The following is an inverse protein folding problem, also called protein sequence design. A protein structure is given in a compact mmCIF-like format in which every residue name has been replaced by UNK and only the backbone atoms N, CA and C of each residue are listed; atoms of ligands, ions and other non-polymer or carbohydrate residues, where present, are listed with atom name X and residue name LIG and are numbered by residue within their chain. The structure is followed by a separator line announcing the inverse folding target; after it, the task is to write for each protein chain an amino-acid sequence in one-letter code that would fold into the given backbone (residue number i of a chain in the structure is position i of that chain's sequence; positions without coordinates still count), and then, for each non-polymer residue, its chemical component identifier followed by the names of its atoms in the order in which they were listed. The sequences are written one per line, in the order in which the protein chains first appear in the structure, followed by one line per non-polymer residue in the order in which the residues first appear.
data_IF_524908201435
#
_entry.id   IF_524908201435
#
_cell.length_a   1.000
_cell.length_b   1.000
_cell.length_c   1.000
_cell.angle_alpha   90.00
_cell.angle_beta   90.00
_cell.angle_gamma   90.00
#
_symmetry.space_group_name_H-M   'P 1'
#
loop_
_entity.id
_entity.type
_entity.pdbx_description
1 polymer ?
#
# COMPACT_ATOMS: atom_id res chain seq x y z
N UNK A 1 24.15 -23.12 -15.68
CA UNK A 1 23.33 -21.82 -15.05
C UNK A 1 23.07 -21.06 -16.56
N UNK A 2 21.94 -20.03 -16.32
CA UNK A 2 21.28 -19.83 -17.72
C UNK A 2 19.90 -20.49 -18.11
N UNK A 3 19.06 -19.63 -17.27
CA UNK A 3 17.56 -19.97 -17.30
C UNK A 3 16.82 -18.81 -16.97
N UNK A 4 17.41 -17.80 -15.89
CA UNK A 4 16.83 -16.93 -15.33
C UNK A 4 16.69 -15.86 -15.99
N UNK A 5 18.01 -15.34 -17.46
CA UNK A 5 18.00 -14.32 -18.03
C UNK A 5 17.09 -14.11 -19.18
N UNK A 6 17.02 -15.29 -19.95
CA UNK A 6 16.00 -15.37 -21.20
C UNK A 6 14.72 -14.98 -20.94
N UNK A 7 13.81 -14.91 -19.41
CA UNK A 7 12.45 -14.83 -18.66
C UNK A 7 12.71 -13.27 -18.79
N UNK A 8 13.65 -12.53 -18.09
CA UNK A 8 13.78 -11.25 -18.06
C UNK A 8 13.36 -10.19 -19.25
N UNK A 9 13.76 -10.30 -20.11
CA UNK A 9 13.79 -9.88 -21.61
C UNK A 9 12.66 -9.85 -21.74
N UNK A 10 11.81 -10.48 -21.86
CA UNK A 10 9.86 -10.24 -21.49
C UNK A 10 9.11 -9.75 -20.45
N UNK A 11 9.64 -9.16 -19.32
CA UNK A 11 9.36 -8.42 -18.41
C UNK A 11 9.21 -7.17 -18.99
N UNK A 12 8.44 -5.77 -19.49
CA UNK A 12 8.96 -4.80 -19.72
C UNK A 12 9.35 -3.92 -18.31
N UNK A 13 10.61 -3.45 -18.95
CA UNK A 13 11.38 -1.74 -17.99
C UNK A 13 11.69 -2.86 -16.72
N UNK A 14 12.11 -4.23 -16.85
CA UNK A 14 12.57 -4.87 -15.52
C UNK A 14 14.17 -4.34 -14.46
N UNK A 15 14.76 -3.70 -15.70
CA UNK A 15 16.08 -3.45 -15.18
C UNK A 15 15.99 -1.50 -14.28
N UNK A 16 14.65 -1.03 -14.94
CA UNK A 16 14.11 0.13 -14.20
C UNK A 16 13.18 0.06 -12.66
N UNK A 17 12.65 -0.91 -12.99
CA UNK A 17 11.71 -1.59 -11.94
C UNK A 17 12.43 -2.20 -10.70
N UNK A 18 13.85 -2.94 -11.08
CA UNK A 18 14.69 -3.32 -9.84
C UNK A 18 15.48 -2.23 -9.63
N UNK A 19 15.97 -0.83 -9.89
CA UNK A 19 16.44 0.35 -9.60
C UNK A 19 15.60 1.23 -8.66
N UNK A 20 14.07 1.27 -9.07
CA UNK A 20 12.89 2.09 -8.60
C UNK A 20 12.83 1.66 -7.00
N UNK A 21 12.93 0.24 -7.01
CA UNK A 21 11.90 -0.69 -6.24
C UNK A 21 13.08 -1.37 -5.09
N UNK A 22 14.24 -1.65 -5.48
CA UNK A 22 15.17 -2.71 -5.17
C UNK A 22 14.94 -3.91 -4.99
N UNK A 23 13.85 -4.60 -5.83
CA UNK A 23 13.79 -5.59 -5.96
C UNK A 23 14.79 -6.64 -6.51
N UNK A 24 14.70 -7.69 -6.42
CA UNK A 24 16.22 -8.65 -7.08
C UNK A 24 15.24 -8.95 -8.35
N UNK A 25 16.38 -9.66 -9.31
CA UNK A 25 15.71 -10.37 -10.42
C UNK A 25 14.44 -10.89 -10.12
N UNK A 26 15.16 -12.04 -9.01
CA UNK A 26 14.13 -13.45 -8.86
C UNK A 26 12.66 -12.90 -7.85
N UNK A 27 13.15 -11.78 -7.68
CA UNK A 27 11.37 -11.01 -7.18
C UNK A 27 10.77 -10.52 -8.45
N UNK A 28 10.94 -9.82 -9.33
CA UNK A 28 10.64 -9.48 -10.11
C UNK A 28 9.97 -10.25 -11.15
N UNK A 29 10.91 -11.56 -11.32
CA UNK A 29 9.97 -12.67 -12.31
C UNK A 29 9.18 -13.64 -11.46
N UNK A 30 9.12 -13.81 -9.51
CA UNK A 30 8.19 -14.03 -9.24
C UNK A 30 6.88 -13.41 -9.26
N UNK A 31 6.89 -11.84 -9.24
CA UNK A 31 5.82 -10.91 -9.21
C UNK A 31 5.17 -11.03 -10.63
N UNK A 32 6.05 -10.88 -11.81
CA UNK A 32 5.68 -11.26 -13.08
C UNK A 32 4.90 -12.22 -13.38
N UNK A 33 4.89 -13.47 -12.29
CA UNK A 33 4.56 -14.96 -13.09
C UNK A 33 3.29 -14.93 -12.02
N UNK A 34 3.32 -13.94 -10.85
CA UNK A 34 1.88 -13.95 -10.33
C UNK A 34 0.69 -12.60 -11.08
N UNK A 35 1.93 -11.68 -11.61
CA UNK A 35 0.52 -10.94 -12.80
C UNK A 35 -0.01 -11.12 -13.28
N UNK A 36 0.97 -12.25 -14.70
CA UNK A 36 0.15 -13.27 -15.41
C UNK A 36 -0.69 -14.13 -14.62
N UNK A 37 -0.51 -14.62 -13.60
CA UNK A 37 -1.78 -15.55 -13.34
C UNK A 37 -2.74 -14.50 -12.83
N UNK A 38 -2.77 -13.40 -12.78
CA UNK A 38 -4.17 -12.50 -12.31
C UNK A 38 -4.68 -12.18 -13.97
N UNK A 39 -4.05 -12.05 -14.56
CA UNK A 39 -4.65 -11.28 -16.08
C UNK A 39 -4.96 -12.59 -17.09
N UNK A 40 -5.93 -13.48 -16.38
CA UNK A 40 -6.54 -14.35 -17.25
C UNK A 40 -7.07 -14.58 -19.07
N UNK A 41 -6.98 -12.93 -18.84
CA UNK A 41 -7.23 -12.81 -20.21
C UNK A 41 -6.27 -12.15 -21.17
N UNK A 42 -5.24 -11.99 -20.84
CA UNK A 42 -4.03 -12.00 -21.61
C UNK A 42 -3.60 -10.22 -21.69
N UNK A 43 -4.37 -9.40 -21.39
CA UNK A 43 -4.57 -7.99 -21.37
C UNK A 43 -3.63 -7.00 -21.34
N UNK A 44 -2.33 -7.75 -20.46
CA UNK A 44 -1.32 -7.07 -19.83
C UNK A 44 -1.26 -5.69 -18.84
N UNK A 45 -2.52 -5.73 -18.58
CA UNK A 45 -3.57 -4.99 -17.63
C UNK A 45 -4.05 -6.08 -16.14
N UNK A 46 -4.35 -5.52 -15.19
CA UNK A 46 -4.93 -6.19 -14.18
C UNK A 46 -6.22 -5.01 -14.01
N UNK A 47 -7.12 -5.60 -13.63
CA UNK A 47 -8.88 -4.91 -13.06
C UNK A 47 -8.52 -5.35 -11.46
N UNK A 48 -10.03 -4.55 -11.08
CA UNK A 48 -10.41 -4.92 -9.55
C UNK A 48 -10.61 -6.74 -9.29
N UNK A 49 -11.17 -6.91 -10.25
CA UNK A 49 -11.98 -8.06 -10.43
C UNK A 49 -11.14 -9.06 -10.29
N UNK A 50 -10.16 -9.14 -10.82
CA UNK A 50 -8.77 -9.83 -11.34
C UNK A 50 -7.94 -9.98 -9.80
N UNK A 51 -8.45 -9.36 -8.94
CA UNK A 51 -7.51 -9.30 -7.41
C UNK A 51 -8.47 -10.63 -6.79
N UNK A 52 -9.86 -11.07 -6.91
CA UNK A 52 -10.93 -11.55 -6.16
C UNK A 52 -10.03 -12.92 -6.02
N UNK A 53 -9.05 -13.55 -7.16
CA UNK A 53 -8.11 -14.63 -7.41
C UNK A 53 -7.11 -14.69 -5.72
N UNK A 54 -6.82 -13.65 -5.15
CA UNK A 54 -5.80 -13.41 -4.40
C UNK A 54 -6.65 -14.14 -3.11
N UNK A 55 -6.71 -15.14 -2.43
CA UNK A 55 -7.80 -15.70 -1.40
C UNK A 55 -6.94 -14.41 -0.06
N UNK A 56 -5.49 -14.29 0.14
CA UNK A 56 -4.91 -13.78 0.99
C UNK A 56 -5.40 -12.08 0.81
N UNK A 57 -5.78 -11.98 0.28
CA UNK A 57 -6.03 -10.22 0.09
C UNK A 57 -7.63 -10.53 0.39
N UNK A 58 -8.33 -11.51 -0.45
CA UNK A 58 -10.04 -11.57 0.18
C UNK A 58 -10.27 -11.90 1.59
N UNK A 59 -9.22 -12.62 2.39
CA UNK A 59 -9.71 -12.40 3.66
C UNK A 59 -8.99 -11.72 4.28
N UNK A 60 -8.47 -10.64 4.04
CA UNK A 60 -7.78 -9.40 4.52
C UNK A 60 -8.66 -8.12 4.82
N UNK A 61 -9.14 -7.83 5.92
CA UNK A 61 -10.40 -7.23 6.36
C UNK A 61 -9.70 -5.61 5.51
N UNK A 62 -8.42 -5.40 5.34
CA UNK A 62 -8.29 -4.16 4.42
C UNK A 62 -7.65 -4.39 2.71
N UNK A 63 -8.27 -5.75 2.28
CA UNK A 63 -7.83 -6.20 0.76
C UNK A 63 -8.70 -5.12 -0.25
N UNK A 64 -9.73 -4.65 0.22
CA UNK A 64 -10.48 -4.23 -1.23
C UNK A 64 -9.64 -2.62 -0.99
N UNK A 65 -9.37 -2.62 0.09
CA UNK A 65 -8.57 -0.72 0.29
C UNK A 65 -7.24 -0.70 -0.85
N UNK A 66 -6.51 -2.26 -0.07
CA UNK A 66 -5.01 -2.34 -0.32
C UNK A 66 -5.50 -2.55 -2.59
N UNK A 67 -6.50 -3.09 -2.60
CA UNK A 67 -6.83 -3.59 -4.13
C UNK A 67 -7.06 -1.94 -4.70
N UNK A 68 -8.03 -0.72 -3.65
CA UNK A 68 -8.01 0.16 -4.82
C UNK A 68 -6.84 1.17 -4.44
N UNK A 69 -5.75 0.76 -3.56
CA UNK A 69 -4.67 1.60 -3.73
C UNK A 69 -3.69 1.06 -5.49
N UNK A 70 -3.79 0.20 -5.74
CA UNK A 70 -3.60 -0.15 -7.22
C UNK A 70 -3.68 0.71 -8.34
N UNK A 71 -5.16 1.04 -8.45
CA UNK A 71 -5.78 2.19 -9.26
C UNK A 71 -5.96 3.58 -8.68
N UNK A 72 -5.52 4.17 -10.13
CA UNK A 72 -5.80 5.48 -9.90
C UNK A 72 -7.01 6.65 -10.06
N UNK A 73 -7.10 7.51 -9.68
CA UNK A 73 -8.41 8.26 -10.03
C UNK A 73 -8.46 8.51 -11.57
N UNK A 74 -9.69 7.54 -12.13
CA UNK A 74 -9.84 7.71 -14.01
C UNK A 74 -8.72 6.24 -14.46
N UNK A 75 -8.32 5.56 -13.56
CA UNK A 75 -7.29 4.26 -14.10
C UNK A 75 -8.28 2.84 -13.77
N UNK A 76 -8.97 2.96 -14.18
CA UNK A 76 -9.87 1.27 -14.14
C UNK A 76 -8.73 0.07 -14.16
N UNK A 77 -7.51 0.21 -14.31
CA UNK A 77 -6.59 -0.56 -14.49
C UNK A 77 -5.61 -0.58 -14.54
N UNK A 78 -5.04 -1.74 -13.72
CA UNK A 78 -2.73 -1.40 -13.16
C UNK A 78 -2.30 -2.25 -14.23
N UNK A 79 -1.17 -1.58 -14.86
CA UNK A 79 -0.34 -2.24 -15.42
C UNK A 79 1.32 -3.24 -14.68
N UNK A 80 1.86 -3.80 -14.81
CA UNK A 80 2.48 -4.89 -14.21
C UNK A 80 3.81 -3.73 -13.48
N UNK A 81 4.52 -2.84 -14.34
CA UNK A 81 5.32 -1.48 -13.73
C UNK A 81 4.61 -0.82 -12.12
N UNK A 82 3.13 -0.45 -12.89
CA UNK A 82 2.64 0.25 -11.19
C UNK A 82 2.41 -1.16 -10.39
N UNK A 83 1.98 -2.39 -10.73
CA UNK A 83 1.30 -3.03 -9.51
C UNK A 83 2.83 -3.72 -8.81
N UNK A 84 4.01 -3.76 -9.63
CA UNK A 84 5.39 -3.63 -8.31
C UNK A 84 5.87 -2.64 -7.86
N UNK A 85 5.68 -1.07 -8.10
CA UNK A 85 5.92 0.00 -7.29
C UNK A 85 4.82 -0.06 -5.96
N UNK A 86 3.67 -0.87 -6.30
CA UNK A 86 3.03 -0.78 -5.17
C UNK A 86 3.08 -1.37 -4.23
N UNK A 87 3.19 -2.82 -4.19
CA UNK A 87 4.33 -3.57 -3.61
C UNK A 87 5.47 -3.44 -2.81
N UNK A 88 6.30 -2.43 -4.14
CA UNK A 88 7.75 -2.00 -3.43
C UNK A 88 7.43 -1.00 -2.19
N UNK A 89 5.90 -0.57 -1.45
CA UNK A 89 5.58 0.08 -0.17
C UNK A 89 5.68 -1.07 0.79
N UNK A 90 5.81 -2.30 0.62
CA UNK A 90 5.60 -3.18 1.52
C UNK A 90 6.83 -3.79 1.95
N UNK A 91 7.76 -3.31 1.38
CA UNK A 91 9.53 -4.22 1.48
C UNK A 91 9.42 -3.94 2.75
N UNK A 92 10.23 -5.00 3.69
CA UNK A 92 11.45 -4.56 4.83
C UNK A 92 12.48 -3.52 4.11
N UNK A 93 12.61 -2.53 5.22
CA UNK A 93 13.83 -1.32 4.69
C UNK A 93 14.67 -2.20 5.26
N UNK A 94 15.61 -2.68 4.31
CA UNK A 94 16.94 -3.65 4.81
C UNK A 94 17.93 -2.49 5.32
N UNK A 95 18.25 -2.82 6.71
CA UNK A 95 18.64 -1.73 7.80
C UNK A 95 20.15 -1.39 7.17
N UNK A 96 20.73 -1.86 6.21
CA UNK A 96 22.31 -1.32 5.38
C UNK A 96 22.14 0.16 4.91
N UNK A 97 21.60 0.47 4.30
CA UNK A 97 21.23 2.09 4.08
C UNK A 97 21.30 3.41 5.14
N UNK A 98 22.06 3.19 6.26
CA UNK A 98 22.10 4.05 7.16
C UNK A 98 23.21 5.36 6.33
N UNK A 99 22.91 6.08 5.70
CA UNK A 99 23.27 7.22 4.79
C UNK A 99 22.00 8.23 4.77
N UNK A 100 22.04 8.80 6.42
CA UNK A 100 21.62 9.78 6.69
C UNK A 100 20.20 11.01 5.96
N UNK A 101 19.19 10.13 4.97
CA UNK A 101 18.58 10.95 3.92
C UNK A 101 17.40 9.84 3.59
N UNK A 102 17.62 8.68 3.20
CA UNK A 102 17.11 7.70 2.19
C UNK A 102 15.84 6.83 3.63
N UNK A 103 16.40 6.63 4.70
CA UNK A 103 15.07 6.37 5.72
C UNK A 103 14.04 7.28 5.72
N UNK A 104 14.24 8.30 5.67
CA UNK A 104 13.21 9.40 5.83
C UNK A 104 12.17 9.12 4.37
N UNK A 105 12.90 8.95 3.36
CA UNK A 105 12.47 9.33 1.93
C UNK A 105 11.47 7.90 1.72
N UNK A 106 11.81 6.30 2.64
CA UNK A 106 11.37 5.32 2.92
C UNK A 106 10.06 5.25 4.06
N UNK A 107 10.16 5.75 4.90
CA UNK A 107 9.13 5.48 5.59
C UNK A 107 8.17 7.21 5.52
N UNK A 108 8.50 8.15 4.57
CA UNK A 108 7.57 9.37 4.05
C UNK A 108 6.95 8.25 2.23
N UNK A 109 7.20 7.47 2.23
CA UNK A 109 6.47 6.75 0.96
C UNK A 109 5.60 5.68 2.03
N UNK A 110 6.21 4.71 2.61
CA UNK A 110 5.17 3.93 3.43
C UNK A 110 4.01 4.92 4.28
N UNK A 111 4.12 6.14 4.37
CA UNK A 111 3.00 7.02 5.39
C UNK A 111 2.21 7.46 4.40
N UNK A 112 2.74 8.16 2.71
CA UNK A 112 2.29 8.30 1.76
C UNK A 112 0.74 7.24 1.62
N UNK A 113 1.50 5.62 1.59
CA UNK A 113 0.85 4.99 1.14
C UNK A 113 -0.17 4.29 2.33
N UNK A 114 0.27 4.14 3.48
CA UNK A 114 -1.14 4.54 4.46
C UNK A 114 -1.85 5.29 4.61
N UNK A 115 -1.23 6.60 4.61
CA UNK A 115 -2.14 7.79 3.68
C UNK A 115 -3.47 7.77 2.75
N UNK A 116 -3.37 7.31 1.49
CA UNK A 116 -3.82 7.17 0.39
C UNK A 116 -4.50 5.79 1.16
N UNK A 117 -4.40 4.67 1.67
CA UNK A 117 -5.69 3.51 2.45
C UNK A 117 -6.54 4.09 3.16
N UNK A 118 -6.45 5.15 3.83
CA UNK A 118 -7.42 5.94 4.35
C UNK A 118 -8.19 7.16 3.58
N UNK A 119 -7.86 8.08 3.21
CA UNK A 119 -7.89 8.84 2.04
C UNK A 119 -8.80 7.96 0.93
N UNK A 120 -10.02 8.25 0.83
CA UNK A 120 -10.81 7.15 0.19
C UNK A 120 -10.97 8.45 -1.35
N UNK A 121 -11.36 9.39 -0.76
CA UNK A 121 -11.80 10.39 -2.06
C UNK A 121 -10.86 11.10 -3.13
N UNK A 122 -9.60 11.21 -2.34
CA UNK A 122 -8.25 11.47 -2.44
C UNK A 122 -8.49 13.19 -2.69
N UNK A 123 -8.93 13.59 -1.74
CA UNK A 123 -9.16 15.45 -1.59
C UNK A 123 -7.28 15.39 -0.50
N UNK A 124 -7.08 14.81 -0.16
CA UNK A 124 -5.82 14.91 0.50
C UNK A 124 -5.89 15.15 1.80
N UNK A 125 -6.67 14.94 2.56
CA UNK A 125 -7.09 14.66 4.02
C UNK A 125 -7.33 13.66 4.69
N UNK A 126 -7.93 13.00 6.04
CA UNK A 126 -8.83 12.20 6.41
C UNK A 126 -9.95 12.39 6.64
N UNK A 127 -11.32 12.65 6.43
CA UNK A 127 -12.41 12.43 6.85
C UNK A 127 -13.07 11.93 8.11
N UNK A 128 -13.28 12.31 9.17
CA UNK A 128 -13.69 11.10 10.05
C UNK A 128 -14.88 9.99 9.75
N UNK A 129 -15.50 9.92 8.65
CA UNK A 129 -16.21 9.61 7.85
C UNK A 129 -15.42 8.21 6.92
N UNK A 130 -14.07 8.82 6.40
CA UNK A 130 -13.27 7.71 6.14
C UNK A 130 -12.37 7.45 7.10
N UNK A 131 -11.77 8.12 7.92
CA UNK A 131 -11.27 7.13 9.89
C UNK A 131 -11.86 6.17 10.07
N UNK A 132 -13.67 6.44 10.29
CA UNK A 132 -14.72 5.33 10.91
C UNK A 132 -14.68 4.31 10.03
N UNK A 133 -14.98 4.38 8.66
CA UNK A 133 -15.01 3.32 7.97
C UNK A 133 -13.69 2.30 8.05
N UNK A 134 -12.17 2.72 7.42
CA UNK A 134 -11.20 2.05 7.98
C UNK A 134 -11.37 1.30 9.44
N UNK A 135 -11.73 2.13 10.29
CA UNK A 135 -11.71 1.82 12.08
C UNK A 135 -13.05 0.29 11.84
N UNK A 136 -13.99 0.32 11.29
CA UNK A 136 -14.80 -0.82 11.17
C UNK A 136 -14.46 -2.00 10.47
N UNK A 137 -13.73 -1.63 9.16
CA UNK A 137 -13.25 -2.41 8.18
C UNK A 137 -12.14 -3.59 9.21
N UNK A 138 -11.66 -3.15 10.56
CA UNK A 138 -10.27 -3.65 11.18
C UNK A 138 -11.17 -4.30 12.24
N UNK A 139 -12.23 -3.47 12.84
CA UNK A 139 -12.49 -3.86 14.42
C UNK A 139 -14.11 -4.17 14.65
N UNK A 140 -14.53 -4.27 13.13
CA UNK A 140 -16.03 -4.76 13.17
C UNK A 140 -16.26 -5.45 14.36
N UNK A 141 -15.71 -7.44 14.35
CA UNK A 141 -16.13 -8.26 15.39
C UNK A 141 -15.74 -7.60 16.99
N UNK A 142 -14.90 -6.75 16.73
CA UNK A 142 -14.62 -6.18 18.67
C UNK A 142 -15.08 -5.44 19.33
N UNK A 143 -15.80 -4.14 18.65
CA UNK A 143 -15.43 -2.76 19.13
C UNK A 143 -17.30 -2.47 18.27
N UNK A 144 -18.07 -1.38 19.67
CA UNK A 144 -19.43 -1.23 19.59
C UNK A 144 -19.20 0.26 18.51
N UNK A 145 -20.31 0.19 17.88
CA UNK A 145 -20.29 1.56 16.54
C UNK A 145 -20.54 2.69 17.90
N UNK A 146 -20.36 3.35 18.56
CA UNK A 146 -20.25 3.96 19.64
C UNK A 146 -19.09 4.01 20.05
N UNK A 147 -18.21 3.02 20.17
CA UNK A 147 -17.14 2.98 20.83
C UNK A 147 -16.08 3.34 19.53
N UNK A 148 -16.37 3.16 18.07
CA UNK A 148 -15.94 2.97 17.17
C UNK A 148 -15.46 4.89 16.78
N UNK A 149 -16.75 5.41 16.66
CA UNK A 149 -17.67 6.67 16.89
C UNK A 149 -16.46 7.76 17.90
N UNK A 150 -16.28 7.27 19.15
CA UNK A 150 -15.27 7.78 20.23
C UNK A 150 -13.83 7.60 19.60
N UNK A 151 -13.30 6.18 19.29
CA UNK A 151 -11.78 6.68 18.87
C UNK A 151 -11.85 7.36 17.77
N UNK A 152 -12.83 7.43 16.58
CA UNK A 152 -12.02 8.27 15.69
C UNK A 152 -12.21 9.29 15.82
N UNK A 153 -13.42 10.18 16.86
CA UNK A 153 -13.67 11.44 17.45
C UNK A 153 -12.16 11.87 17.85
N UNK A 154 -11.36 11.04 19.08
CA UNK A 154 -10.55 11.00 19.52
C UNK A 154 -9.09 11.22 18.72
N UNK A 155 -9.68 10.17 17.58
CA UNK A 155 -8.00 10.47 17.38
C UNK A 155 -7.91 11.51 16.33
N UNK A 156 -9.25 11.99 15.71
CA UNK A 156 -8.97 13.80 14.91
C UNK A 156 -8.50 14.52 16.03
N UNK A 157 -9.09 14.64 17.03
CA UNK A 157 -9.00 15.10 18.05
C UNK A 157 -7.30 15.90 18.54
N UNK A 158 -6.87 14.45 18.63
CA UNK A 158 -5.44 14.95 18.95
C UNK A 158 -4.54 15.14 17.75
N UNK A 159 -4.97 14.78 16.66
CA UNK A 159 -4.23 14.92 15.19
C UNK A 159 -4.40 15.90 14.57
N UNK A 160 -5.52 16.60 14.46
CA UNK A 160 -5.78 18.05 13.80
C UNK A 160 -5.53 19.27 14.73
N UNK A 161 -4.45 19.42 13.63
CA UNK A 161 -3.56 21.27 14.78
C UNK A 161 -4.69 22.14 14.28
N UNK A 162 -5.28 22.31 12.64
CA UNK A 162 -5.78 23.31 12.21
C UNK A 162 -6.85 23.78 12.58
N UNK A 163 -7.48 22.62 12.96
CA UNK A 163 -8.88 22.65 13.21
C UNK A 163 -9.60 22.75 12.24
N UNK A 164 -9.51 21.77 11.38
CA UNK A 164 -9.94 21.47 9.77
C UNK A 164 -11.36 20.59 10.02
N UNK A 165 -11.59 19.60 11.32
CA UNK A 165 -12.36 18.54 11.36
C UNK A 165 -11.31 17.19 10.21
N UNK A 166 -10.28 17.55 10.19
CA UNK A 166 -9.80 16.70 9.04
C UNK A 166 -8.67 16.12 9.60
N UNK A 167 -7.53 15.20 8.63
CA UNK A 167 -6.45 14.49 9.33
C UNK A 167 -5.64 15.12 7.74
N UNK A 168 -4.74 15.93 7.65
CA UNK A 168 -3.73 16.15 6.67
C UNK A 168 -2.36 15.54 6.88
N UNK A 169 -2.10 14.90 5.41
CA UNK A 169 -1.10 14.45 5.63
C UNK A 169 0.04 14.67 6.43
N UNK A 170 0.43 15.98 6.77
CA UNK A 170 1.49 16.65 7.61
C UNK A 170 0.52 16.54 9.01
N UNK A 171 -0.43 16.52 9.78
CA UNK A 171 -0.43 15.97 11.34
C UNK A 171 -0.51 14.42 10.76
N UNK A 172 -0.93 13.60 9.90
CA UNK A 172 -0.57 12.23 10.21
C UNK A 172 0.48 11.79 10.28
N UNK A 173 1.38 12.29 9.40
CA UNK A 173 2.78 12.13 9.97
C UNK A 173 3.64 12.76 11.34
N UNK A 174 3.14 13.72 11.54
CA UNK A 174 3.12 14.17 13.29
C UNK A 174 2.92 12.55 13.96
N UNK A 175 1.50 13.00 13.96
CA UNK A 175 0.75 11.77 14.60
C UNK A 175 1.69 11.04 14.82
N UNK A 176 2.08 9.93 13.67
CA UNK A 176 2.91 8.90 13.49
C UNK A 176 4.50 8.81 14.03
N UNK A 177 5.01 9.73 14.16
CA UNK A 177 6.38 10.35 14.59
C UNK A 177 7.00 8.97 15.44
N UNK A 178 6.33 9.35 16.32
CA UNK A 178 6.33 7.78 17.68
C UNK A 178 6.53 6.93 17.15
N UNK A 179 5.69 6.13 15.87
CA UNK A 179 5.46 4.83 15.42
C UNK A 179 6.58 4.54 14.77
N UNK A 180 6.42 2.96 14.82
CA UNK A 180 7.90 2.18 13.82
C UNK A 180 6.66 1.91 12.71
N UNK A 181 6.61 2.63 12.12
CA UNK A 181 5.83 2.23 10.28
C UNK A 181 6.00 1.22 9.74
N UNK A 182 7.43 1.25 9.35
CA UNK A 182 8.72 0.14 8.97
C UNK A 182 8.01 -0.77 9.53
N UNK A 183 8.33 -1.29 10.94
CA UNK A 183 7.97 -2.35 11.38
C UNK A 183 6.41 -2.90 10.96
N UNK A 184 5.82 -1.81 11.05
CA UNK A 184 4.02 -2.56 11.37
C UNK A 184 3.54 -2.93 9.78
N UNK A 185 4.33 -2.02 8.97
CA UNK A 185 4.13 -2.57 7.12
C UNK A 185 5.12 -3.19 6.81
N UNK A 186 5.91 -3.72 7.16
CA UNK A 186 6.66 -4.87 6.41
C UNK A 186 6.12 -5.56 7.08
N UNK A 187 5.61 -6.24 6.08
CA UNK A 187 4.27 -7.71 6.21
C UNK A 187 5.21 -9.11 6.24
N UNK A 188 5.47 -9.91 6.93
CA UNK A 188 5.62 -11.07 6.66
C UNK A 188 5.14 -11.89 5.06
N UNK A 189 4.17 -11.54 4.49
CA UNK A 189 3.28 -11.56 3.25
C UNK A 189 3.90 -11.95 1.83
N UNK A 190 5.57 -10.99 2.11
CA UNK A 190 6.24 -11.42 0.80
C UNK A 190 7.34 -12.39 1.26
N UNK A 191 7.23 -13.05 2.25
CA UNK A 191 7.96 -14.10 2.37
C UNK A 191 7.37 -15.70 1.57
#
# INVERSE_FOLDING_TARGET
MGSSSSRMDHIPNAEQLMQETGFSAAHILRLYARFEFLDKDERGELRPEDFGALRGLAMNPIGDRIIGAFFSRGKETVDFPSFVRVLANFRPTETNTIRDGGQSFSRTRKLKFAFKLYDQDRDGKISREELLQVLRSMLEQQVTEEQLQSIAERAIQEADLDQDDAISFEEFKKSLERVNIDEKMSSHFLR
#
